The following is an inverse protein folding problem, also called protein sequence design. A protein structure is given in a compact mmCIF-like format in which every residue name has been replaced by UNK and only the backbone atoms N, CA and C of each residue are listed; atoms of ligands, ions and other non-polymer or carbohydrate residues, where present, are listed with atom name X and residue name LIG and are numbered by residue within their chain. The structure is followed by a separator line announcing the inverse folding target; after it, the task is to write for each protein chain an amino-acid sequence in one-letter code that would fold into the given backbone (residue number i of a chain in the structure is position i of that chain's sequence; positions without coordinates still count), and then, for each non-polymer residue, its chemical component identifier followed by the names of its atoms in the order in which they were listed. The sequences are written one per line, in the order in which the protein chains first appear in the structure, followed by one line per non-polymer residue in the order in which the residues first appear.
data_IF_034999704013
#
_entry.id   IF_034999704013
#
_cell.length_a   1.000
_cell.length_b   1.000
_cell.length_c   1.000
_cell.angle_alpha   90.00
_cell.angle_beta   90.00
_cell.angle_gamma   90.00
#
_symmetry.space_group_name_H-M   'P 1'
#
loop_
_entity.id
_entity.type
_entity.pdbx_description
1 polymer ?
#
# COMPACT_ATOMS: atom_id res chain seq x y z
N UNK A 1 8.41 -72.74 -18.06
CA UNK A 1 7.29 -71.80 -18.14
C UNK A 1 7.81 -70.16 -17.32
N UNK A 2 7.86 -69.52 -18.40
CA UNK A 2 8.61 -67.91 -18.12
C UNK A 2 7.66 -67.20 -17.52
N UNK A 3 7.84 -66.54 -16.39
CA UNK A 3 7.53 -65.14 -15.51
C UNK A 3 7.29 -64.19 -15.73
N UNK A 4 6.64 -63.42 -16.36
CA UNK A 4 7.11 -61.81 -16.72
C UNK A 4 6.39 -61.38 -16.04
N UNK A 5 7.60 -60.37 -15.17
CA UNK A 5 7.81 -59.64 -14.29
C UNK A 5 7.48 -58.11 -15.54
N UNK A 6 5.85 -57.36 -14.77
CA UNK A 6 5.44 -56.08 -15.50
C UNK A 6 6.21 -55.09 -13.94
N UNK A 7 6.89 -54.29 -14.51
CA UNK A 7 7.32 -52.87 -14.09
C UNK A 7 6.02 -51.93 -13.96
N UNK A 8 5.72 -51.82 -13.24
CA UNK A 8 4.67 -50.75 -13.14
C UNK A 8 5.43 -49.64 -12.49
N UNK A 9 5.58 -48.15 -13.33
CA UNK A 9 6.46 -46.93 -13.51
C UNK A 9 5.07 -46.05 -12.67
N UNK A 10 5.23 -46.02 -11.54
CA UNK A 10 4.97 -45.11 -10.47
C UNK A 10 5.30 -43.32 -11.32
N UNK A 11 4.56 -42.72 -12.13
CA UNK A 11 5.02 -41.26 -12.58
C UNK A 11 4.29 -40.85 -11.28
N UNK A 12 5.86 -40.27 -10.25
CA UNK A 12 5.57 -39.82 -9.23
C UNK A 12 5.45 -37.87 -10.08
N UNK A 13 4.42 -37.69 -10.33
CA UNK A 13 3.94 -35.92 -10.90
C UNK A 13 4.42 -35.54 -9.57
N UNK A 14 5.52 -34.66 -8.77
CA UNK A 14 5.18 -33.66 -8.62
C UNK A 14 4.66 -32.51 -8.13
N UNK A 15 3.55 -32.15 -7.92
CA UNK A 15 2.86 -31.35 -7.83
C UNK A 15 3.53 -30.68 -6.86
N UNK A 16 4.42 -29.49 -7.14
CA UNK A 16 4.81 -27.98 -7.00
C UNK A 16 3.13 -27.54 -6.07
N UNK A 17 3.34 -27.59 -5.39
CA UNK A 17 2.74 -26.49 -4.33
C UNK A 17 3.27 -25.25 -4.67
N UNK A 18 2.85 -24.65 -5.34
CA UNK A 18 2.81 -22.90 -5.52
C UNK A 18 1.93 -22.71 -3.48
N UNK A 19 2.50 -22.52 -2.99
CA UNK A 19 1.75 -21.90 -1.92
C UNK A 19 0.82 -20.53 -2.51
N UNK A 20 -0.49 -20.90 -2.62
CA UNK A 20 -1.95 -19.97 -2.87
C UNK A 20 -1.26 -19.15 -1.54
N UNK A 21 -0.98 -17.67 -2.35
CA UNK A 21 -1.03 -16.33 -1.77
C UNK A 21 -2.60 -16.70 -1.17
N UNK A 22 -3.02 -16.64 0.03
CA UNK A 22 -4.50 -16.25 0.31
C UNK A 22 -5.29 -14.91 -0.11
N UNK A 23 -5.24 -14.71 -1.44
CA UNK A 23 -6.32 -13.55 -1.74
C UNK A 23 -7.36 -13.90 -2.25
N UNK A 24 -7.98 -12.56 -1.76
CA UNK A 24 -9.53 -13.04 -1.98
C UNK A 24 -9.87 -12.45 -3.80
N UNK A 25 -10.56 -13.63 -4.05
CA UNK A 25 -11.43 -13.37 -5.66
C UNK A 25 -11.05 -12.02 -6.28
N UNK A 26 -11.41 -11.12 -5.40
CA UNK A 26 -11.48 -9.81 -5.68
C UNK A 26 -10.04 -8.93 -6.03
N UNK A 27 -9.02 -9.60 -4.67
CA UNK A 27 -7.79 -8.95 -4.72
C UNK A 27 -6.78 -9.48 -6.25
N UNK A 28 -7.31 -10.92 -6.29
CA UNK A 28 -6.78 -11.77 -7.45
C UNK A 28 -6.81 -10.81 -8.73
N UNK A 29 -8.32 -10.46 -9.04
CA UNK A 29 -8.78 -9.85 -10.53
C UNK A 29 -8.38 -8.49 -10.32
N UNK A 30 -8.25 -7.81 -9.04
CA UNK A 30 -7.75 -5.80 -9.01
C UNK A 30 -6.33 -6.12 -9.07
N UNK A 31 -5.49 -7.36 -9.17
CA UNK A 31 -4.03 -7.11 -9.48
C UNK A 31 -3.56 -7.28 -10.62
N UNK A 32 -4.64 -7.84 -11.68
CA UNK A 32 -4.38 -8.41 -12.84
C UNK A 32 -4.65 -7.48 -13.88
N UNK A 33 -6.34 -6.91 -13.46
CA UNK A 33 -7.13 -5.85 -14.37
C UNK A 33 -6.51 -4.58 -14.52
N UNK A 34 -6.74 -3.85 -14.98
CA UNK A 34 -6.76 -2.14 -15.44
C UNK A 34 -7.63 -2.05 -13.96
N UNK A 35 -7.43 -0.51 -13.35
CA UNK A 35 -7.90 -0.26 -12.06
C UNK A 35 -9.53 0.10 -12.31
N UNK A 36 -9.87 0.81 -13.54
CA UNK A 36 -11.33 1.04 -13.80
C UNK A 36 -11.89 -0.14 -13.57
N UNK A 37 -11.21 -1.26 -13.83
CA UNK A 37 -12.52 -2.94 -14.69
C UNK A 37 -12.68 -3.27 -12.50
N UNK A 38 -11.31 -2.84 -12.33
CA UNK A 38 -11.74 -3.26 -10.44
C UNK A 38 -12.69 -2.40 -9.51
N UNK A 39 -12.82 -1.22 -9.67
CA UNK A 39 -14.04 -0.62 -9.02
C UNK A 39 -15.50 -1.22 -9.67
N UNK A 40 -15.89 -1.36 -10.49
CA UNK A 40 -16.78 -2.07 -11.11
C UNK A 40 -17.11 -3.71 -10.64
N UNK A 41 -16.60 -4.21 -10.88
CA UNK A 41 -15.97 -5.32 -10.06
C UNK A 41 -16.37 -5.34 -8.83
N UNK A 42 -15.59 -5.00 -7.68
CA UNK A 42 -16.37 -4.75 -6.50
C UNK A 42 -17.41 -4.31 -6.12
N UNK A 43 -18.23 -3.14 -7.14
CA UNK A 43 -19.75 -2.95 -7.00
C UNK A 43 -20.90 -4.24 -7.54
N UNK A 44 -20.50 -4.59 -8.30
CA UNK A 44 -20.64 -5.55 -8.82
C UNK A 44 -21.33 -7.14 -7.63
N UNK A 45 -19.93 -7.61 -7.16
CA UNK A 45 -19.43 -8.24 -6.40
C UNK A 45 -21.07 -7.51 -5.13
N UNK A 46 -20.52 -6.82 -4.93
CA UNK A 46 -21.34 -6.09 -3.39
C UNK A 46 -22.47 -6.03 -3.63
N UNK A 47 -23.36 -6.14 -5.54
CA UNK A 47 -24.57 -5.80 -5.66
C UNK A 47 -25.05 -7.34 -5.63
N UNK A 48 -24.35 -8.54 -5.59
CA UNK A 48 -25.02 -9.94 -5.78
C UNK A 48 -25.18 -10.40 -4.37
N UNK A 49 -24.23 -10.14 -3.42
CA UNK A 49 -24.31 -10.37 -1.83
C UNK A 49 -25.00 -9.92 -1.11
N UNK A 50 -25.51 -10.77 -0.92
CA UNK A 50 -26.22 -10.26 0.77
C UNK A 50 -25.93 -9.51 1.60
N UNK A 51 -26.76 -8.31 1.90
CA UNK A 51 -26.02 -7.27 2.75
C UNK A 51 -25.97 -7.55 4.05
N UNK A 52 -25.10 -7.50 4.73
CA UNK A 52 -24.79 -7.49 6.15
C UNK A 52 -24.34 -9.17 6.32
N UNK A 53 -24.27 -9.53 5.23
CA UNK A 53 -23.45 -11.51 5.29
C UNK A 53 -21.87 -11.02 5.78
N UNK A 54 -20.85 -11.90 6.22
CA UNK A 54 -19.99 -12.02 6.13
C UNK A 54 -19.04 -11.66 4.91
N UNK A 55 -19.31 -12.28 3.52
CA UNK A 55 -18.72 -11.71 2.60
C UNK A 55 -19.12 -10.36 1.83
N UNK A 56 -20.05 -10.19 2.31
CA UNK A 56 -20.61 -8.55 2.03
C UNK A 56 -19.41 -7.54 2.57
N UNK A 57 -19.05 -8.27 4.13
CA UNK A 57 -18.37 -7.05 4.76
C UNK A 57 -16.86 -7.00 4.54
N UNK A 58 -16.62 -8.30 4.17
CA UNK A 58 -14.88 -8.34 3.51
C UNK A 58 -15.64 -7.51 2.20
N UNK A 59 -16.13 -7.85 1.33
CA UNK A 59 -16.00 -6.89 -0.24
C UNK A 59 -16.42 -5.39 0.32
N UNK A 60 -16.77 -5.05 0.90
CA UNK A 60 -16.86 -3.41 1.28
C UNK A 60 -15.73 -3.21 2.16
N UNK A 61 -15.22 -3.67 2.68
CA UNK A 61 -13.76 -3.49 3.37
C UNK A 61 -12.99 -3.44 2.72
N UNK A 62 -12.81 -4.62 1.19
CA UNK A 62 -12.02 -4.04 0.20
C UNK A 62 -12.07 -2.84 -0.52
N UNK A 63 -13.76 -2.42 -0.78
CA UNK A 63 -13.71 -0.95 -1.32
C UNK A 63 -13.14 -0.06 -0.85
N UNK A 64 -12.74 0.14 0.61
CA UNK A 64 -12.19 1.08 1.49
C UNK A 64 -11.29 0.96 1.10
N UNK A 65 -10.17 0.07 0.82
CA UNK A 65 -8.93 -0.27 0.46
C UNK A 65 -8.36 0.63 -0.63
N UNK A 66 -9.98 0.50 -1.67
CA UNK A 66 -9.58 0.65 -2.88
C UNK A 66 -9.46 1.96 -3.00
N UNK A 67 -10.29 2.63 -2.49
CA UNK A 67 -10.66 4.46 -2.12
C UNK A 67 -9.72 5.14 -1.92
N UNK A 68 -9.20 4.20 -0.63
CA UNK A 68 -7.61 4.75 0.43
C UNK A 68 -6.71 4.41 -0.89
N UNK A 69 -6.42 3.78 -1.65
CA UNK A 69 -5.06 3.68 -1.84
C UNK A 69 -5.13 4.42 -3.39
N UNK A 70 -6.27 4.55 -4.20
CA UNK A 70 -6.83 5.78 -4.99
C UNK A 70 -6.83 6.92 -4.48
N UNK A 71 -6.66 7.84 -3.75
CA UNK A 71 -6.51 8.32 -2.20
C UNK A 71 -7.98 9.66 -2.93
N UNK A 72 -9.05 8.91 -3.00
CA UNK A 72 -10.28 9.26 -3.61
C UNK A 72 -10.98 9.12 -2.07
N UNK A 73 -10.39 10.59 -1.21
CA UNK A 73 -10.63 10.20 -0.26
C UNK A 73 -12.42 10.82 0.21
N UNK A 74 -13.07 11.81 -0.91
CA UNK A 74 -14.77 12.04 -0.76
C UNK A 74 -15.09 10.57 -0.89
N UNK A 75 -15.25 9.73 -1.93
CA UNK A 75 -15.42 8.14 -1.88
C UNK A 75 -15.31 7.47 -0.76
N UNK A 76 -14.27 7.64 -0.24
CA UNK A 76 -13.90 6.52 1.05
C UNK A 76 -14.74 7.61 1.90
N UNK A 77 -14.68 8.62 2.33
CA UNK A 77 -15.56 9.44 3.27
C UNK A 77 -17.28 8.74 3.42
N UNK A 78 -17.61 9.13 2.14
CA UNK A 78 -18.79 8.62 1.79
C UNK A 78 -19.43 7.05 1.56
N UNK A 79 -18.37 6.31 1.66
CA UNK A 79 -18.63 4.98 2.04
C UNK A 79 -18.45 4.37 3.47
N UNK A 80 -17.81 5.14 3.74
CA UNK A 80 -17.65 4.58 5.62
C UNK A 80 -18.77 5.44 6.43
N UNK A 81 -18.88 6.53 5.96
CA UNK A 81 -20.07 7.36 7.46
C UNK A 81 -21.39 6.91 7.80
N UNK A 82 -22.05 5.87 7.29
CA UNK A 82 -23.22 5.30 6.87
C UNK A 82 -22.80 4.53 8.21
N UNK A 83 -22.12 3.93 8.29
CA UNK A 83 -21.32 3.21 9.33
C UNK A 83 -20.72 3.14 10.73
N UNK A 84 -20.45 4.45 10.80
CA UNK A 84 -19.82 4.89 12.22
C UNK A 84 -20.43 4.79 13.48
N UNK A 85 -21.91 5.04 13.31
CA UNK A 85 -22.08 4.63 14.48
C UNK A 85 -23.40 3.77 14.40
N UNK A 86 -23.05 2.34 13.13
CA UNK A 86 -23.42 1.50 13.46
C UNK A 86 -23.64 0.69 14.26
N UNK A 87 -24.93 0.19 15.09
CA UNK A 87 -24.70 -0.81 15.74
C UNK A 87 -24.46 -2.37 15.56
N UNK A 88 -24.18 -3.89 16.21
CA UNK A 88 -24.18 -4.58 15.87
C UNK A 88 -23.75 -5.44 14.40
N UNK A 89 -22.40 -3.96 14.27
CA UNK A 89 -21.03 -4.58 12.77
C UNK A 89 -20.28 -5.60 13.71
N UNK A 90 -19.75 -6.65 12.62
CA UNK A 90 -18.72 -7.24 12.80
C UNK A 90 -17.37 -6.38 13.56
N UNK A 91 -16.66 -7.07 14.60
CA UNK A 91 -16.31 -6.09 15.22
C UNK A 91 -15.02 -5.44 14.16
N UNK A 92 -14.51 -6.66 13.54
CA UNK A 92 -13.37 -6.33 12.43
C UNK A 92 -13.80 -5.27 11.53
N UNK A 93 -14.68 -5.18 10.51
CA UNK A 93 -15.29 -4.32 10.14
C UNK A 93 -15.81 -2.89 10.44
N UNK A 94 -16.24 -2.79 11.69
CA UNK A 94 -16.25 -1.44 12.70
C UNK A 94 -14.70 -0.84 12.81
N UNK A 95 -13.74 -1.78 13.10
CA UNK A 95 -12.27 -1.21 12.62
C UNK A 95 -12.15 -0.54 11.55
N UNK A 96 -12.28 -1.41 10.39
CA UNK A 96 -12.06 -0.54 9.28
C UNK A 96 -12.52 0.54 9.00
N UNK A 97 -14.10 0.99 9.11
CA UNK A 97 -15.06 1.77 9.48
C UNK A 97 -14.08 2.77 9.84
N UNK A 98 -13.31 2.69 11.20
CA UNK A 98 -13.00 3.53 12.42
C UNK A 98 -11.65 4.30 11.59
N UNK A 99 -11.16 3.33 11.16
CA UNK A 99 -9.78 3.47 10.46
C UNK A 99 -9.96 4.63 9.46
N UNK A 100 -10.54 3.86 8.13
CA UNK A 100 -11.05 4.57 6.96
C UNK A 100 -11.59 5.94 7.38
N UNK A 101 -12.49 6.10 8.31
CA UNK A 101 -13.31 7.29 8.26
C UNK A 101 -11.90 8.70 8.89
N UNK A 102 -11.58 7.90 10.12
CA UNK A 102 -10.52 8.67 10.89
C UNK A 102 -9.04 9.74 9.49
N UNK A 103 -8.90 8.57 8.60
CA UNK A 103 -7.83 8.96 7.33
C UNK A 103 -8.95 9.83 6.54
N UNK A 104 -10.16 9.94 5.95
CA UNK A 104 -10.31 10.85 5.55
C UNK A 104 -10.62 12.05 6.35
N UNK A 105 -11.23 12.20 7.56
CA UNK A 105 -11.11 13.12 8.40
C UNK A 105 -9.63 14.27 8.23
N UNK A 106 -8.84 13.02 8.53
CA UNK A 106 -7.99 14.26 8.75
C UNK A 106 -6.98 14.92 7.14
N UNK A 107 -7.71 14.16 6.25
CA UNK A 107 -7.40 14.66 4.72
C UNK A 107 -8.12 15.54 4.57
N UNK A 108 -9.58 15.87 5.14
CA UNK A 108 -10.09 17.02 5.01
C UNK A 108 -9.88 18.00 6.51
N UNK A 109 -8.50 18.06 6.64
CA UNK A 109 -8.28 18.92 8.64
C UNK A 109 -9.25 18.51 9.48
N UNK A 110 -10.10 17.70 9.53
CA UNK A 110 -10.94 17.77 10.66
C UNK A 110 -10.12 16.74 11.75
N UNK A 111 -9.07 17.47 12.37
CA UNK A 111 -8.14 16.60 12.89
C UNK A 111 -9.15 16.10 14.43
N UNK A 112 -9.81 16.80 14.83
CA UNK A 112 -10.48 16.33 16.37
C UNK A 112 -11.38 14.79 15.64
N UNK A 113 -12.13 15.20 14.82
CA UNK A 113 -13.03 13.84 14.05
C UNK A 113 -11.93 12.70 14.14
N UNK A 114 -10.91 12.95 13.64
CA UNK A 114 -9.63 11.86 13.19
C UNK A 114 -9.38 11.30 14.13
N UNK A 115 -8.77 11.92 15.16
CA UNK A 115 -8.61 11.42 16.38
C UNK A 115 -9.19 10.80 17.27
N UNK A 116 -10.41 11.14 17.28
CA UNK A 116 -11.51 10.27 17.63
C UNK A 116 -11.52 8.97 17.44
N UNK A 117 -11.97 8.59 16.31
CA UNK A 117 -12.18 7.40 15.75
C UNK A 117 -10.66 6.68 15.07
N UNK A 118 -9.76 7.22 15.17
CA UNK A 118 -8.32 6.79 15.38
C UNK A 118 -8.40 5.91 16.60
N UNK A 119 -8.35 6.76 17.83
CA UNK A 119 -8.58 6.29 19.57
C UNK A 119 -9.81 4.83 18.84
N UNK A 120 -10.84 4.99 18.74
CA UNK A 120 -11.53 3.95 18.70
C UNK A 120 -11.45 2.53 17.76
N UNK A 121 -10.87 3.17 16.89
CA UNK A 121 -10.54 2.14 15.74
C UNK A 121 -9.53 1.24 16.65
N UNK A 122 -8.22 1.95 17.50
CA UNK A 122 -7.08 1.71 17.96
C UNK A 122 -7.60 0.35 19.27
N UNK A 123 -8.49 0.89 20.20
CA UNK A 123 -8.81 0.22 21.23
C UNK A 123 -10.03 -1.12 20.46
N UNK A 124 -10.56 -1.34 19.73
CA UNK A 124 -11.40 -2.38 18.99
C UNK A 124 -10.06 -3.10 18.43
N UNK A 125 -9.16 -2.66 17.74
CA UNK A 125 -8.02 -3.57 16.73
C UNK A 125 -7.08 -4.23 18.17
N UNK A 126 -6.47 -3.52 19.26
CA UNK A 126 -6.06 -3.83 20.43
C UNK A 126 -6.74 -5.19 21.20
N UNK A 127 -8.01 -4.89 20.97
CA UNK A 127 -8.63 -6.07 21.96
C UNK A 127 -8.95 -7.17 20.29
N UNK A 128 -9.27 -6.86 19.41
CA UNK A 128 -8.63 -8.18 18.25
C UNK A 128 -7.73 -8.68 18.50
N UNK A 129 -6.56 -8.53 18.61
CA UNK A 129 -4.98 -8.87 18.42
C UNK A 129 -4.61 -9.47 19.69
N UNK A 130 -5.12 -9.32 20.99
CA UNK A 130 -4.96 -9.54 22.09
C UNK A 130 -6.05 -11.23 22.12
N UNK A 131 -7.01 -11.33 21.40
CA UNK A 131 -7.51 -12.81 21.34
C UNK A 131 -7.10 -13.39 19.96
N UNK A 132 -6.82 -12.76 19.06
CA UNK A 132 -6.52 -13.54 17.71
C UNK A 132 -4.93 -13.64 17.06
N UNK A 133 -4.29 -12.61 17.18
CA UNK A 133 -2.96 -12.61 17.39
C UNK A 133 -2.32 -12.38 15.97
N UNK A 134 -2.98 -12.17 15.07
CA UNK A 134 -3.29 -11.81 13.54
C UNK A 134 -1.88 -10.68 13.33
N UNK A 135 -0.81 -10.87 12.54
CA UNK A 135 0.34 -10.49 12.29
C UNK A 135 0.01 -8.78 11.65
N UNK A 136 -0.58 -8.79 10.67
CA UNK A 136 -0.96 -7.96 9.96
C UNK A 136 -1.74 -6.68 11.02
N UNK A 137 -2.26 -6.99 12.02
CA UNK A 137 -3.63 -6.53 12.94
C UNK A 137 -2.65 -5.47 13.40
N UNK A 138 -1.04 -6.17 14.26
CA UNK A 138 -0.01 -5.17 14.36
C UNK A 138 0.51 -4.60 13.59
N UNK A 139 0.71 -4.57 12.54
CA UNK A 139 1.00 -3.09 11.45
C UNK A 139 0.17 -2.08 11.32
N UNK A 140 -1.79 -2.71 11.50
CA UNK A 140 -2.45 -1.54 11.38
C UNK A 140 -2.42 -0.68 12.45
N UNK A 141 -1.72 -1.75 13.46
CA UNK A 141 -2.15 -0.64 15.50
C UNK A 141 -1.06 0.20 14.85
N UNK A 142 0.40 -0.18 14.83
CA UNK A 142 1.57 0.69 14.31
C UNK A 142 1.22 1.98 13.09
N UNK A 143 0.69 1.50 12.13
CA UNK A 143 0.11 2.57 11.28
C UNK A 143 -1.12 3.93 12.16
N UNK A 144 -2.17 3.51 12.89
CA UNK A 144 -2.74 4.15 13.46
C UNK A 144 -1.92 5.12 14.62
N UNK A 145 -0.95 4.45 15.13
CA UNK A 145 0.21 5.34 16.09
C UNK A 145 0.93 6.11 15.55
N UNK A 146 1.41 5.53 14.43
CA UNK A 146 2.18 6.53 13.50
C UNK A 146 1.68 7.48 12.90
N UNK A 147 0.11 7.55 12.82
CA UNK A 147 -0.36 8.94 12.07
C UNK A 147 -0.92 9.75 12.87
N UNK A 148 -1.48 9.14 14.48
CA UNK A 148 -2.52 10.20 15.23
C UNK A 148 -2.08 9.77 16.37
N UNK A 149 -1.26 9.61 16.52
CA UNK A 149 -0.20 8.83 18.42
C UNK A 149 0.67 9.31 18.15
N UNK A 150 1.65 8.45 19.01
CA UNK A 150 3.27 8.25 18.80
C UNK A 150 3.75 7.47 17.83
N UNK A 151 5.31 8.17 17.51
CA UNK A 151 5.90 7.73 16.37
C UNK A 151 6.69 6.44 17.33
N UNK A 152 7.48 6.57 18.41
CA UNK A 152 8.47 5.70 18.98
C UNK A 152 7.56 4.80 19.50
N UNK A 153 6.18 4.64 20.04
CA UNK A 153 5.37 3.38 20.13
C UNK A 153 5.05 2.58 19.00
N UNK A 154 4.74 3.42 17.73
CA UNK A 154 4.92 2.89 16.48
C UNK A 154 5.46 2.04 16.19
N UNK A 155 6.93 2.62 16.04
CA UNK A 155 8.42 1.47 16.03
C UNK A 155 8.48 0.57 16.92
N UNK A 156 8.18 0.50 18.29
CA UNK A 156 8.29 -0.58 19.06
C UNK A 156 6.99 -1.82 18.48
N UNK A 157 5.81 -1.04 18.36
CA UNK A 157 4.85 -2.46 18.10
C UNK A 157 5.31 -2.73 16.71
N UNK A 158 6.10 -2.37 15.76
CA UNK A 158 6.42 -2.72 14.52
C UNK A 158 7.20 -3.67 14.45
N UNK A 159 8.72 -3.39 15.74
CA UNK A 159 9.61 -4.17 15.76
C UNK A 159 9.19 -5.52 17.16
N UNK A 160 8.23 -5.35 18.22
CA UNK A 160 7.27 -6.51 18.27
C UNK A 160 6.86 -7.56 17.35
N UNK A 161 6.33 -6.90 16.38
CA UNK A 161 5.57 -7.74 15.16
C UNK A 161 6.54 -8.34 14.80
N UNK A 162 7.79 -7.84 14.02
CA UNK A 162 8.82 -8.32 13.58
C UNK A 162 9.54 -9.77 14.22
N UNK A 163 10.33 -8.92 15.77
CA UNK A 163 10.55 -10.43 16.49
C UNK A 163 9.48 -11.94 16.72
N UNK A 164 8.07 -11.24 16.77
CA UNK A 164 7.03 -12.55 16.68
C UNK A 164 6.42 -13.07 15.51
N UNK A 165 6.25 -12.65 14.55
CA UNK A 165 6.46 -13.16 13.22
C UNK A 165 7.35 -13.32 12.13
N UNK A 166 8.89 -13.05 12.47
CA UNK A 166 9.40 -12.61 11.78
C UNK A 166 9.82 -13.58 10.29
N UNK A 167 9.84 -15.30 10.98
CA UNK A 167 9.45 -16.02 10.27
C UNK A 167 7.97 -16.38 9.62
N UNK A 168 7.33 -15.28 9.13
CA UNK A 168 6.38 -15.67 8.28
C UNK A 168 6.60 -15.50 6.70
N UNK A 169 6.10 -16.51 5.75
CA UNK A 169 6.40 -16.40 4.78
C UNK A 169 5.60 -15.45 3.57
N UNK A 170 4.89 -14.70 4.27
CA UNK A 170 3.53 -13.83 3.75
C UNK A 170 4.64 -12.40 3.69
N UNK A 171 4.41 -12.25 2.08
CA UNK A 171 5.35 -11.06 1.41
C UNK A 171 4.48 -9.94 1.69
N UNK A 172 3.19 -10.25 1.52
CA UNK A 172 2.62 -9.01 1.74
C UNK A 172 2.88 -8.37 3.24
N UNK A 173 2.25 -9.19 4.71
CA UNK A 173 3.19 -8.61 5.70
C UNK A 173 4.39 -8.09 5.95
N UNK A 174 5.55 -8.86 5.43
CA UNK A 174 6.75 -8.35 5.38
C UNK A 174 6.93 -7.10 4.48
N UNK A 175 5.86 -6.63 3.58
CA UNK A 175 6.27 -5.64 3.16
C UNK A 175 5.62 -4.26 3.56
N UNK A 176 4.19 -4.67 4.03
CA UNK A 176 3.91 -3.69 4.93
C UNK A 176 4.40 -3.31 6.28
N UNK A 177 5.03 -4.19 7.11
CA UNK A 177 6.05 -4.20 8.35
C UNK A 177 6.90 -3.53 8.12
N UNK A 178 8.01 -4.02 6.99
CA UNK A 178 9.10 -2.58 6.55
C UNK A 178 8.95 -1.52 6.25
N UNK A 179 7.38 -0.98 5.34
CA UNK A 179 7.68 -0.12 4.88
C UNK A 179 6.89 0.98 5.64
N UNK A 180 5.88 0.53 6.72
CA UNK A 180 5.88 1.34 8.05
C UNK A 180 6.83 1.95 9.14
N UNK A 181 7.82 0.61 9.29
CA UNK A 181 9.22 0.87 9.86
C UNK A 181 10.48 2.10 9.44
N UNK A 182 9.83 1.85 8.02
CA UNK A 182 10.44 3.05 6.79
C UNK A 182 10.01 4.38 7.26
N UNK A 183 8.47 4.43 7.25
CA UNK A 183 7.85 5.80 7.08
C UNK A 183 7.92 6.36 8.83
N UNK A 184 7.99 5.44 9.92
CA UNK A 184 8.34 5.83 11.52
C UNK A 184 10.06 6.46 11.28
N UNK A 185 10.81 5.60 11.03
CA UNK A 185 12.15 5.90 10.54
C UNK A 185 12.74 7.29 10.15
N UNK A 186 11.81 7.59 8.83
CA UNK A 186 11.56 8.74 8.16
C UNK A 186 11.19 10.54 8.96
N UNK A 187 10.12 9.82 9.50
CA UNK A 187 9.73 11.39 10.13
C UNK A 187 10.52 11.02 11.43
N UNK A 188 11.29 10.16 12.39
CA UNK A 188 11.75 10.19 12.98
C UNK A 188 13.38 11.02 12.87
N UNK A 189 13.62 11.40 11.64
CA UNK A 189 15.04 11.87 10.96
C UNK A 189 15.89 10.95 10.35
N UNK A 190 15.64 9.37 10.76
CA UNK A 190 16.34 8.55 10.69
C UNK A 190 16.58 7.99 8.97
N UNK A 191 16.99 8.71 8.45
CA UNK A 191 17.41 8.22 7.05
C UNK A 191 17.71 7.01 6.89
N UNK A 192 19.25 6.66 7.09
CA UNK A 192 19.55 5.33 7.31
C UNK A 192 18.61 4.22 7.60
N UNK A 193 17.87 4.55 8.69
CA UNK A 193 16.75 3.14 8.99
C UNK A 193 15.77 3.18 7.85
N UNK A 194 15.50 4.47 7.55
CA UNK A 194 14.11 4.43 6.86
C UNK A 194 14.52 3.89 5.11
N UNK A 195 16.05 4.06 4.69
CA UNK A 195 16.61 3.38 3.72
C UNK A 195 16.73 1.73 3.96
N UNK A 196 17.38 1.41 4.88
CA UNK A 196 17.53 -0.11 5.16
C UNK A 196 16.37 -0.88 5.16
N UNK A 197 14.97 -0.56 5.61
CA UNK A 197 13.63 -0.65 5.64
C UNK A 197 12.84 -0.75 4.34
N UNK A 198 13.07 0.41 3.91
CA UNK A 198 12.51 0.49 2.02
C UNK A 198 12.83 -0.98 1.29
N UNK A 199 14.77 -1.06 1.30
CA UNK A 199 15.30 -2.07 0.58
C UNK A 199 14.19 -3.06 1.00
N UNK A 200 14.08 -3.71 2.33
CA UNK A 200 13.41 -4.97 2.53
C UNK A 200 12.26 -4.89 2.02
N UNK A 201 11.70 -3.60 2.08
CA UNK A 201 9.87 -3.40 1.05
C UNK A 201 9.96 -4.41 -0.08
N UNK A 202 10.95 -3.60 -0.84
CA UNK A 202 11.26 -3.62 -2.11
C UNK A 202 11.71 -5.27 -2.21
N UNK A 203 12.43 -5.90 -1.42
CA UNK A 203 12.99 -7.00 -1.48
C UNK A 203 11.81 -8.03 -1.55
N UNK A 204 10.73 -7.75 -0.65
CA UNK A 204 9.35 -8.58 -0.30
C UNK A 204 8.52 -8.43 -1.27
N UNK A 205 8.29 -7.13 -1.48
CA UNK A 205 7.16 -6.72 -2.84
C UNK A 205 6.89 -7.68 -4.10
N UNK A 206 8.47 -7.08 -4.57
CA UNK A 206 9.10 -7.96 -5.61
C UNK A 206 8.76 -9.32 -5.85
N UNK A 207 7.92 -10.01 -5.32
CA UNK A 207 8.22 -11.57 -4.87
C UNK A 207 6.77 -11.82 -4.78
N UNK A 208 5.81 -10.63 -5.49
CA UNK A 208 4.40 -10.67 -5.72
C UNK A 208 4.51 -10.23 -6.79
N UNK A 209 3.05 -10.45 -7.53
CA UNK A 209 2.64 -9.92 -8.69
C UNK A 209 2.06 -8.27 -8.62
N UNK A 210 1.89 -8.12 -7.25
CA UNK A 210 1.14 -6.65 -6.77
C UNK A 210 1.49 -5.10 -7.51
N UNK A 211 1.27 -4.92 -8.66
CA UNK A 211 2.14 -4.10 -9.57
C UNK A 211 2.04 -2.60 -9.06
N UNK A 212 0.84 -2.18 -8.37
CA UNK A 212 0.80 -0.87 -7.80
C UNK A 212 1.79 -1.01 -6.26
N UNK A 213 1.83 -2.05 -5.74
CA UNK A 213 2.73 -1.59 -3.96
C UNK A 213 4.20 -2.09 -4.60
N UNK A 214 4.50 -2.56 -5.96
CA UNK A 214 5.74 -2.86 -6.02
C UNK A 214 6.07 -1.38 -6.67
N UNK A 215 5.45 -0.68 -7.97
CA UNK A 215 5.79 0.85 -8.09
C UNK A 215 5.62 1.69 -6.89
N UNK A 216 4.78 1.82 -5.84
CA UNK A 216 4.89 2.38 -4.91
C UNK A 216 6.10 2.34 -3.97
N UNK A 217 6.62 0.96 -3.81
CA UNK A 217 7.40 0.55 -3.03
C UNK A 217 9.14 1.45 -3.94
N UNK A 218 8.69 0.90 -4.83
CA UNK A 218 10.38 1.66 -5.78
C UNK A 218 10.16 2.98 -5.41
N UNK A 219 9.18 3.35 -5.87
CA UNK A 219 9.12 5.32 -5.87
C UNK A 219 9.57 6.13 -4.45
N UNK A 220 9.19 4.89 -3.50
CA UNK A 220 9.58 5.25 -1.57
C UNK A 220 10.89 5.01 -1.82
N UNK A 221 11.58 3.93 -1.86
CA UNK A 221 13.30 3.78 -2.07
C UNK A 221 13.48 5.26 -3.07
N UNK A 222 13.29 5.19 -3.96
CA UNK A 222 13.82 6.67 -5.22
C UNK A 222 13.76 7.69 -4.12
N UNK A 223 12.89 7.67 -3.59
CA UNK A 223 12.63 9.08 -3.21
C UNK A 223 13.60 9.61 -1.75
N UNK A 224 14.08 8.38 -1.10
CA UNK A 224 14.97 8.53 0.57
C UNK A 224 16.27 8.26 -0.31
N UNK A 225 17.07 7.48 -1.60
CA UNK A 225 17.86 8.06 -2.21
C UNK A 225 18.38 9.47 -2.88
N UNK A 226 17.27 9.84 -3.06
CA UNK A 226 17.11 11.56 -3.57
C UNK A 226 17.53 12.53 -2.58
N UNK A 227 16.69 11.99 -1.45
CA UNK A 227 17.26 13.07 0.33
C UNK A 227 18.41 12.43 0.19
N UNK A 228 19.06 11.05 -0.15
CA UNK A 228 20.58 10.78 0.30
C UNK A 228 21.64 11.84 -0.77
N UNK A 229 21.01 12.33 -1.90
CA UNK A 229 21.59 13.09 -3.07
C UNK A 229 22.14 11.79 -3.98
N UNK A 230 21.45 10.60 -3.54
CA UNK A 230 22.08 9.52 -4.46
C UNK A 230 21.07 9.60 -5.92
N UNK A 231 21.25 10.85 -6.53
CA UNK A 231 20.63 10.79 -8.05
C UNK A 231 20.52 9.69 -8.89
N UNK A 232 21.57 8.72 -9.18
CA UNK A 232 21.45 7.86 -10.11
C UNK A 232 20.72 6.66 -9.74
N UNK A 233 20.55 6.22 -8.45
CA UNK A 233 20.09 5.39 -7.89
C UNK A 233 18.49 5.87 -7.78
N UNK A 234 18.12 6.97 -7.41
CA UNK A 234 16.63 7.59 -7.55
C UNK A 234 16.21 7.48 -8.83
N UNK A 235 17.07 8.18 -9.85
CA UNK A 235 16.80 7.46 -11.22
C UNK A 235 16.37 6.36 -11.92
N UNK A 236 17.02 5.53 -11.45
CA UNK A 236 17.15 3.51 -11.59
C UNK A 236 15.94 2.89 -11.27
N UNK A 237 15.36 3.59 -9.87
CA UNK A 237 13.93 3.46 -9.55
C UNK A 237 12.97 3.67 -9.81
N UNK A 238 13.05 5.01 -10.10
CA UNK A 238 11.81 5.73 -10.33
C UNK A 238 11.52 5.37 -12.11
N UNK A 239 12.21 5.19 -13.01
CA UNK A 239 12.21 4.26 -14.00
C UNK A 239 11.18 3.02 -13.98
N UNK A 240 12.39 2.34 -13.16
CA UNK A 240 11.88 1.10 -12.91
C UNK A 240 10.45 0.72 -12.73
N UNK A 241 9.99 2.44 -11.50
CA UNK A 241 8.37 1.79 -11.11
C UNK A 241 7.69 2.42 -11.95
N UNK A 242 8.09 2.79 -13.03
CA UNK A 242 6.66 3.19 -14.35
C UNK A 242 6.31 1.98 -15.01
N UNK A 243 7.18 1.15 -14.72
CA UNK A 243 6.83 -0.50 -15.56
C UNK A 243 5.74 -1.17 -14.92
N UNK A 244 5.32 -0.51 -13.65
CA UNK A 244 4.12 -1.07 -12.58
C UNK A 244 2.94 -0.06 -12.75
N UNK A 245 3.48 1.37 -13.37
CA UNK A 245 2.01 2.08 -13.39
C UNK A 245 1.03 2.00 -14.75
N UNK A 246 -0.16 1.42 -13.98
CA UNK A 246 -1.14 1.67 -15.26
C UNK A 246 -1.30 2.96 -15.91
N UNK A 247 -0.99 3.72 -17.40
CA UNK A 247 -1.24 4.60 -17.16
C UNK A 247 -2.32 5.35 -17.32
N UNK A 248 -3.46 5.01 -17.33
CA UNK A 248 -4.99 5.62 -17.50
C UNK A 248 -5.61 5.72 -15.72
N UNK A 249 -5.12 4.58 -14.95
CA UNK A 249 -5.77 4.47 -14.19
C UNK A 249 -4.96 5.26 -12.88
N UNK A 250 -3.36 5.22 -12.95
CA UNK A 250 -2.36 5.79 -11.87
C UNK A 250 -2.12 7.25 -12.53
N UNK A 251 -2.65 7.68 -13.72
CA UNK A 251 -2.15 9.24 -14.07
C UNK A 251 -1.63 10.11 -13.53
N UNK A 252 -2.05 10.29 -12.18
CA UNK A 252 -1.82 10.87 -10.88
C UNK A 252 -0.10 10.47 -10.51
N UNK A 253 -0.32 9.56 -9.84
CA UNK A 253 1.39 8.77 -10.04
C UNK A 253 1.97 9.05 -10.60
N UNK A 254 1.87 8.29 -12.37
CA UNK A 254 2.47 8.75 -13.03
C UNK A 254 2.94 10.12 -13.40
N UNK A 255 2.52 11.49 -13.29
CA UNK A 255 2.93 12.34 -12.95
C UNK A 255 3.64 12.59 -12.49
N UNK A 256 3.34 12.60 -10.97
CA UNK A 256 4.32 12.77 -9.91
C UNK A 256 5.95 12.00 -10.21
N UNK A 257 5.64 11.18 -10.89
CA UNK A 257 6.72 10.00 -10.83
C UNK A 257 8.12 10.90 -12.08
N UNK A 258 7.36 11.18 -12.81
CA UNK A 258 8.05 12.09 -13.57
C UNK A 258 8.71 13.08 -13.59
N UNK A 259 7.39 13.88 -12.76
CA UNK A 259 8.29 14.82 -12.05
C UNK A 259 9.31 15.33 -11.24
N UNK A 260 9.19 13.80 -10.34
CA UNK A 260 10.63 13.90 -9.74
C UNK A 260 12.03 13.12 -10.14
N UNK A 261 11.82 12.26 -11.56
CA UNK A 261 12.52 12.06 -12.67
C UNK A 261 13.17 13.57 -13.19
N UNK A 262 12.33 14.60 -13.14
CA UNK A 262 12.91 16.13 -13.55
C UNK A 262 13.15 16.42 -12.63
N UNK A 263 13.04 16.54 -11.63
CA UNK A 263 13.84 17.14 -10.54
C UNK A 263 14.94 16.18 -10.41
N UNK A 264 15.41 15.18 -10.10
CA UNK A 264 16.41 14.53 -9.71
C UNK A 264 17.76 14.61 -10.64
N UNK A 265 16.86 15.04 -11.99
CA UNK A 265 17.88 15.40 -13.12
C UNK A 265 18.52 16.45 -13.10
N UNK A 266 17.85 17.32 -13.01
CA UNK A 266 18.11 18.71 -12.23
C UNK A 266 19.32 18.81 -11.51
N UNK A 267 18.76 18.30 -10.30
CA UNK A 267 19.98 18.28 -9.03
C UNK A 267 20.89 17.39 -9.53
N UNK A 268 20.90 16.43 -10.81
CA UNK A 268 22.37 15.99 -10.72
C UNK A 268 23.20 16.82 -11.62
N UNK A 269 22.61 17.91 -12.35
CA UNK A 269 23.30 18.78 -13.15
C UNK A 269 23.67 18.33 -14.92
N UNK A 270 22.06 17.45 -14.86
CA UNK A 270 21.47 17.22 -16.08
C UNK A 270 20.28 17.74 -16.37
N UNK A 271 20.36 19.30 -17.26
CA UNK A 271 18.98 19.49 -17.79
C UNK A 271 18.46 19.45 -18.86
N UNK A 272 19.33 19.15 -19.63
CA UNK A 272 18.44 18.13 -21.05
C UNK A 272 17.48 17.30 -20.27
N UNK A 273 17.95 16.14 -19.63
CA UNK A 273 17.29 14.96 -19.21
C UNK A 273 16.57 15.59 -18.53
N UNK A 274 16.05 16.11 -17.29
CA UNK A 274 15.35 17.30 -16.54
C UNK A 274 14.19 17.53 -17.35
N UNK A 275 14.25 18.46 -18.66
CA UNK A 275 13.61 19.17 -19.28
C UNK A 275 12.86 18.05 -20.05
N UNK A 276 13.70 16.90 -20.91
CA UNK A 276 12.93 15.34 -21.61
C UNK A 276 11.57 15.18 -20.69
N UNK A 277 11.82 14.73 -18.61
CA UNK A 277 11.08 14.29 -18.01
C UNK A 277 10.50 15.17 -18.49
N UNK A 278 10.14 16.65 -17.91
CA UNK A 278 9.53 17.20 -17.31
C UNK A 278 8.56 17.90 -18.66
N UNK A 279 8.97 17.73 -20.08
CA UNK A 279 8.04 17.94 -21.40
C UNK A 279 6.94 16.46 -21.15
N UNK A 280 6.78 15.50 -20.17
CA UNK A 280 6.31 14.42 -20.04
C UNK A 280 5.49 14.50 -19.41
N UNK A 281 5.26 15.71 -18.48
CA UNK A 281 4.21 16.19 -17.04
C UNK A 281 3.02 16.43 -17.43
N UNK A 282 1.96 15.66 -17.69
CA UNK A 282 0.57 16.64 -17.56
C UNK A 282 0.31 17.30 -16.39
N UNK A 283 -0.51 18.85 -16.70
CA UNK A 283 -0.31 19.83 -15.44
C UNK A 283 -1.57 19.51 -14.51
N UNK A 284 -2.71 19.32 -15.45
CA UNK A 284 -3.64 19.05 -14.87
C UNK A 284 -3.73 17.42 -14.00
N UNK A 285 -2.60 16.32 -13.85
CA UNK A 285 -2.70 15.49 -13.18
C UNK A 285 -1.48 15.83 -11.96
N UNK A 286 -0.98 17.32 -11.82
CA UNK A 286 -0.60 17.53 -10.42
C UNK A 286 -1.15 17.92 -9.79
N UNK A 287 -1.16 16.81 -8.66
CA UNK A 287 -1.99 17.22 -7.20
C UNK A 287 -1.90 18.42 -6.48
N UNK A 288 -2.03 19.32 -5.82
CA UNK A 288 -1.95 20.55 -4.77
C UNK A 288 -0.62 19.96 -4.07
N UNK A 289 -0.21 18.59 -3.35
CA UNK A 289 0.88 18.65 -2.76
C UNK A 289 2.03 18.69 -3.57
N UNK A 290 2.19 18.44 -4.86
CA UNK A 290 3.40 18.54 -5.56
C UNK A 290 3.07 20.56 -6.82
N UNK A 291 2.23 20.72 -6.24
CA UNK A 291 2.25 22.10 -7.68
C UNK A 291 3.31 22.93 -7.29
N UNK A 292 4.01 23.24 -5.88
CA UNK A 292 4.79 23.86 -5.79
C UNK A 292 6.17 23.60 -6.49
N UNK A 293 6.56 22.13 -6.40
CA UNK A 293 7.61 21.41 -7.03
C UNK A 293 7.71 21.45 -8.73
N UNK A 294 6.30 21.64 -9.42
CA UNK A 294 5.89 21.88 -10.34
C UNK A 294 5.84 22.77 -11.02
N UNK A 295 5.87 24.08 -10.32
CA UNK A 295 5.77 25.93 -10.49
C UNK A 295 7.71 25.76 -10.77
N UNK A 296 8.18 25.66 -9.55
CA UNK A 296 9.38 25.70 -9.17
C UNK A 296 10.75 24.81 -10.44
N UNK A 297 9.98 24.05 -10.73
CA UNK A 297 10.62 23.15 -12.54
C UNK A 297 10.28 24.17 -13.84
N UNK A 298 9.15 24.67 -13.41
CA UNK A 298 8.30 25.39 -14.81
C UNK A 298 9.20 26.44 -15.22
N UNK A 299 10.30 27.10 -14.02
CA UNK A 299 10.86 28.27 -14.02
C UNK A 299 11.90 27.75 -14.67
N UNK A 300 13.06 27.00 -14.15
CA UNK A 300 14.36 26.85 -14.30
C UNK A 300 14.59 25.67 -15.65
N UNK A 301 13.07 25.59 -16.07
CA UNK A 301 13.61 24.10 -17.59
C UNK A 301 12.41 24.74 -18.80
#
# INVERSE_FOLDING_TARGET
MKKSLTFLLFSFCSFNALASENFSDHEIFCSQQPQALCLDYINQQLAVAEPGSARWYEIKSYQFDYFYDKMEYLALKDSTEPFINGKDLPVVFQVQVYFYYAKSMQYFGNHEQGRKFATLAFENLQAIFDSFGNPMRMVELANLQYVFGNKETALHILDRAERRFGKSKDPIFHFELASNKANVFHSLGDVDGALASRRVAVDWILKTNHKRKISVALGNLARTYQILAQYDEADKLYVQSLKYIDVESDRFVLAIYKLRLAEINWQAGKPEQALKWFKQVHKGDIRKTHAKLYAQLENVL
#
